data_IF_431024704872
#
_entry.id   IF_431024704872
#
_cell.length_a   1.000
_cell.length_b   1.000
_cell.length_c   1.000
_cell.angle_alpha   90.00
_cell.angle_beta   90.00
_cell.angle_gamma   90.00
#
_symmetry.space_group_name_H-M   'P 1'
#
loop_
_entity.id
_entity.type
_entity.pdbx_description
1 polymer ?
#
# COMPACT_ATOMS: atom_id res chain seq x y z
N UNK A 1 3.77 -0.62 -28.32
CA UNK A 1 4.22 0.40 -27.65
C UNK A 1 4.28 1.55 -27.71
N UNK A 2 3.47 2.77 -27.20
CA UNK A 2 2.83 4.05 -26.63
C UNK A 2 4.11 4.74 -26.79
N UNK A 3 4.41 5.89 -26.77
CA UNK A 3 4.97 6.82 -26.55
C UNK A 3 4.89 7.25 -25.03
N UNK A 4 6.29 7.47 -24.20
CA UNK A 4 6.59 7.30 -22.55
C UNK A 4 5.44 8.52 -22.07
N UNK A 5 4.41 8.70 -21.87
CA UNK A 5 4.08 9.50 -20.95
C UNK A 5 4.42 9.76 -19.31
N UNK A 6 6.21 9.34 -19.23
CA UNK A 6 6.26 10.09 -18.08
C UNK A 6 6.43 11.22 -17.38
N UNK A 7 5.30 11.20 -16.49
CA UNK A 7 5.09 12.21 -15.77
C UNK A 7 6.18 13.28 -14.64
N UNK A 8 6.97 12.75 -14.55
CA UNK A 8 8.07 12.95 -13.20
C UNK A 8 8.80 11.43 -12.56
N UNK A 9 9.75 11.81 -12.98
CA UNK A 9 11.05 11.06 -12.37
C UNK A 9 11.82 11.34 -11.33
N UNK A 10 11.70 10.95 -10.06
CA UNK A 10 12.10 11.14 -9.04
C UNK A 10 13.02 10.59 -8.27
N UNK A 11 14.36 10.89 -7.46
CA UNK A 11 15.33 9.93 -7.23
C UNK A 11 15.82 10.57 -5.62
N UNK A 12 15.92 9.25 -5.60
CA UNK A 12 15.93 9.52 -3.36
C UNK A 12 17.51 9.21 -3.37
N UNK A 13 18.06 10.02 -2.24
CA UNK A 13 18.96 9.50 -1.31
C UNK A 13 18.62 8.13 -0.90
N UNK A 14 19.44 7.33 -0.69
CA UNK A 14 19.42 5.96 0.02
C UNK A 14 18.85 6.13 1.65
N UNK A 15 19.34 7.20 1.99
CA UNK A 15 19.07 7.55 3.77
C UNK A 15 17.24 7.79 3.33
N UNK A 16 17.31 9.06 2.89
CA UNK A 16 15.18 9.08 2.56
C UNK A 16 15.06 7.74 1.97
N UNK A 17 14.72 7.36 1.39
CA UNK A 17 14.19 5.76 1.26
C UNK A 17 14.21 5.17 2.43
N UNK A 18 15.22 4.93 2.82
CA UNK A 18 15.35 4.00 4.18
C UNK A 18 14.09 4.55 4.96
N UNK A 19 14.13 5.27 5.34
CA UNK A 19 13.67 6.04 6.01
C UNK A 19 11.81 5.93 5.68
N UNK A 20 11.84 6.24 4.54
CA UNK A 20 10.15 6.20 3.72
C UNK A 20 9.73 4.99 3.85
N UNK A 21 10.71 4.12 3.76
CA UNK A 21 10.35 2.50 3.76
C UNK A 21 10.04 1.79 4.49
N UNK A 22 11.03 2.45 6.02
CA UNK A 22 10.07 2.45 7.81
C UNK A 22 9.10 3.02 8.02
N UNK A 23 8.93 4.16 7.45
CA UNK A 23 7.68 5.17 7.56
C UNK A 23 5.84 4.72 7.30
N UNK A 24 6.35 3.70 6.15
CA UNK A 24 5.15 3.18 4.89
C UNK A 24 5.55 1.46 5.85
N UNK A 25 6.05 0.75 6.05
CA UNK A 25 6.02 -0.32 6.95
C UNK A 25 5.20 -0.28 7.96
N UNK A 26 5.43 0.59 8.62
CA UNK A 26 5.16 0.70 10.36
C UNK A 26 3.69 1.25 10.90
N UNK A 27 3.29 2.35 9.76
CA UNK A 27 1.94 2.60 9.28
C UNK A 27 1.05 1.29 8.95
N UNK A 28 1.75 0.51 7.94
CA UNK A 28 0.82 -0.79 8.02
C UNK A 28 1.01 -1.98 8.79
N UNK A 29 1.95 -1.80 9.67
CA UNK A 29 2.20 -3.27 10.77
C UNK A 29 1.06 -2.86 12.01
N UNK A 30 0.67 -1.17 11.79
CA UNK A 30 0.18 -0.74 12.63
C UNK A 30 -1.87 -1.24 12.55
N UNK A 31 -1.88 -1.05 10.97
CA UNK A 31 -3.49 -1.73 10.25
C UNK A 31 -3.16 -3.23 10.31
N UNK A 32 -2.74 -3.68 10.33
CA UNK A 32 -2.28 -5.66 10.40
C UNK A 32 -2.41 -6.02 11.91
N UNK A 33 -1.89 -4.95 12.81
CA UNK A 33 -1.90 -5.73 14.29
C UNK A 33 -3.70 -5.13 14.57
N UNK A 34 -4.21 -4.29 14.19
CA UNK A 34 -5.48 -4.09 14.15
C UNK A 34 -6.23 -4.99 13.72
N UNK A 35 -5.96 -5.23 12.12
CA UNK A 35 -7.06 -6.79 11.91
C UNK A 35 -6.93 -8.18 11.97
N UNK A 36 -5.16 -8.31 12.82
CA UNK A 36 -5.22 -9.62 13.59
C UNK A 36 -6.14 -9.48 14.87
N UNK A 37 -6.03 -8.78 15.16
CA UNK A 37 -7.51 -8.21 16.50
C UNK A 37 -8.80 -8.78 16.44
N UNK A 38 -8.97 -7.73 15.20
CA UNK A 38 -10.31 -8.38 14.55
C UNK A 38 -10.44 -9.48 14.22
N UNK A 39 -9.46 -10.48 13.61
CA UNK A 39 -9.62 -11.90 13.53
C UNK A 39 -10.19 -12.88 14.60
N UNK A 40 -8.94 -12.44 15.56
CA UNK A 40 -9.21 -13.25 16.90
C UNK A 40 -10.49 -12.86 17.71
N UNK A 41 -10.83 -11.58 17.95
CA UNK A 41 -12.41 -11.30 18.05
C UNK A 41 -13.19 -11.83 17.68
N UNK A 42 -13.28 -11.52 16.26
CA UNK A 42 -14.49 -12.12 15.24
C UNK A 42 -14.61 -13.46 15.18
N UNK A 43 -13.38 -14.01 14.76
CA UNK A 43 -13.45 -15.64 14.85
C UNK A 43 -13.19 -16.12 15.71
N UNK A 44 -12.98 -15.95 17.06
CA UNK A 44 -13.32 -16.14 18.42
C UNK A 44 -15.15 -16.69 18.39
N UNK A 45 -15.49 -15.53 18.21
CA UNK A 45 -17.08 -15.24 18.37
C UNK A 45 -18.09 -16.13 17.31
N UNK A 46 -17.32 -16.26 16.25
CA UNK A 46 -18.10 -16.81 14.95
C UNK A 46 -17.88 -18.21 15.29
N UNK A 47 -16.67 -19.04 15.96
CA UNK A 47 -16.17 -20.40 16.06
C UNK A 47 -17.44 -20.46 17.56
N UNK A 48 -17.61 -20.15 18.16
CA UNK A 48 -18.32 -20.09 19.13
C UNK A 48 -19.88 -20.26 18.73
N UNK A 49 -20.08 -19.57 18.04
CA UNK A 49 -21.72 -19.08 17.88
C UNK A 49 -21.84 -20.28 16.57
N UNK A 50 -21.12 -20.16 15.27
CA UNK A 50 -21.23 -21.37 14.17
C UNK A 50 -21.08 -22.45 14.30
N UNK A 51 -19.97 -23.17 15.28
CA UNK A 51 -19.79 -24.50 15.41
C UNK A 51 -19.55 -24.92 16.90
N UNK A 52 -20.13 -24.05 18.09
CA UNK A 52 -20.48 -24.47 18.97
C UNK A 52 -19.66 -24.93 19.98
N UNK A 53 -18.18 -24.17 19.45
CA UNK A 53 -16.89 -24.48 19.63
C UNK A 53 -16.67 -23.59 21.11
N UNK A 54 -16.10 -24.52 22.53
CA UNK A 54 -15.49 -23.81 23.91
C UNK A 54 -15.28 -22.76 23.39
N UNK A 55 -14.55 -21.74 24.49
CA UNK A 55 -13.96 -20.41 23.95
C UNK A 55 -12.34 -20.76 24.18
N UNK A 56 -11.45 -21.30 24.95
CA UNK A 56 -10.39 -21.97 24.84
C UNK A 56 -10.12 -22.41 23.17
N UNK A 57 -10.77 -23.08 22.84
CA UNK A 57 -10.69 -23.72 21.82
C UNK A 57 -10.94 -23.01 20.56
N UNK A 58 -11.63 -22.14 20.25
CA UNK A 58 -12.00 -21.16 19.15
C UNK A 58 -10.62 -20.23 19.24
N UNK A 59 -10.31 -19.48 20.46
CA UNK A 59 -9.13 -18.54 20.72
C UNK A 59 -7.73 -19.55 20.21
N UNK A 60 -7.74 -20.98 20.34
CA UNK A 60 -6.57 -21.39 19.92
C UNK A 60 -6.38 -21.21 18.53
N UNK A 61 -7.74 -21.55 17.84
CA UNK A 61 -7.64 -21.80 16.57
C UNK A 61 -7.83 -20.42 15.57
N UNK A 62 -7.83 -19.53 16.36
CA UNK A 62 -8.44 -17.75 15.83
C UNK A 62 -6.66 -17.05 15.54
N UNK A 63 -5.93 -17.48 16.63
CA UNK A 63 -4.82 -17.14 16.59
C UNK A 63 -3.72 -17.38 15.76
N UNK A 64 -3.47 -18.67 15.47
CA UNK A 64 -2.68 -18.69 13.84
C UNK A 64 -2.72 -17.98 13.11
N UNK A 65 -4.54 -17.88 12.82
CA UNK A 65 -4.94 -16.96 11.63
C UNK A 65 -4.96 -15.46 11.84
N UNK A 66 -4.27 -15.59 13.16
CA UNK A 66 -4.56 -13.85 12.92
C UNK A 66 -2.60 -12.94 12.58
N UNK A 67 -2.34 -14.38 12.87
CA UNK A 67 -0.56 -14.30 12.88
C UNK A 67 -0.30 -14.54 11.25
N UNK A 68 -0.51 -15.42 10.50
CA UNK A 68 -0.38 -16.05 9.56
C UNK A 68 -1.03 -14.93 8.10
N UNK A 69 -2.42 -13.98 8.67
CA UNK A 69 -3.07 -13.84 7.09
C UNK A 69 -2.64 -12.39 7.45
N UNK A 70 -2.15 -11.51 8.43
CA UNK A 70 -1.53 -10.15 8.16
C UNK A 70 0.26 -10.64 8.08
N UNK A 71 0.80 -11.28 8.49
CA UNK A 71 2.03 -11.58 7.77
C UNK A 71 2.12 -12.16 6.32
N UNK A 72 0.93 -12.86 5.59
CA UNK A 72 1.00 -13.01 4.45
C UNK A 72 0.92 -11.37 3.31
N UNK A 73 -0.45 -10.76 3.92
CA UNK A 73 -0.65 -9.32 3.85
C UNK A 73 0.71 -8.61 3.54
N UNK A 74 1.47 -8.94 4.72
CA UNK A 74 3.09 -7.74 4.40
C UNK A 74 3.79 -8.41 3.73
N UNK A 75 4.05 -9.72 3.01
CA UNK A 75 5.12 -10.13 2.47
C UNK A 75 4.66 -10.12 0.82
N UNK A 76 3.44 -10.25 0.74
CA UNK A 76 2.93 -10.31 -0.75
C UNK A 76 2.85 -8.11 -1.12
N UNK A 77 1.85 -7.24 -0.30
CA UNK A 77 1.96 -5.88 -0.48
C UNK A 77 3.00 -5.02 -0.88
N UNK A 78 4.08 -5.63 -0.22
CA UNK A 78 5.46 -4.46 0.01
C UNK A 78 6.59 -5.09 -0.22
N UNK A 79 7.05 -6.30 -1.10
CA UNK A 79 8.06 -6.51 -2.10
C UNK A 79 9.02 -5.61 -2.92
N UNK A 80 8.15 -4.34 -2.60
CA UNK A 80 8.38 -3.38 -3.67
C UNK A 80 9.73 -2.52 -2.88
N UNK A 81 9.07 -2.46 -1.71
CA UNK A 81 9.38 -1.43 -0.54
C UNK A 81 10.61 -1.77 0.17
N UNK A 82 11.88 -2.18 -0.33
CA UNK A 82 12.83 -2.83 0.38
C UNK A 82 13.95 -1.58 0.46
N UNK A 83 14.43 -1.56 1.89
CA UNK A 83 16.00 -0.82 2.21
C UNK A 83 17.12 -1.40 1.67
N UNK A 84 17.98 -0.13 1.48
CA UNK A 84 19.52 -0.43 1.20
C UNK A 84 19.43 -0.39 -0.76
N UNK A 85 18.58 0.10 -1.08
CA UNK A 85 18.29 0.42 -2.59
C UNK A 85 19.65 1.36 -3.32
N UNK A 86 20.64 1.21 -3.73
CA UNK A 86 21.23 2.01 -4.57
C UNK A 86 20.43 2.97 -5.57
N UNK A 87 20.49 4.06 -5.60
CA UNK A 87 20.31 5.18 -6.40
C UNK A 87 18.62 4.73 -6.31
N UNK A 88 17.64 5.09 -5.33
CA UNK A 88 15.89 4.57 -5.34
C UNK A 88 15.59 5.66 -6.54
N UNK A 89 15.33 5.11 -7.49
CA UNK A 89 13.94 5.58 -7.96
C UNK A 89 12.42 5.69 -8.22
N UNK A 90 11.76 6.27 -8.52
CA UNK A 90 10.32 6.16 -8.85
C UNK A 90 10.11 6.85 -10.05
N UNK A 91 9.82 6.26 -11.01
CA UNK A 91 9.06 7.58 -12.24
C UNK A 91 7.21 6.54 -12.36
N UNK A 92 6.61 8.34 -12.63
CA UNK A 92 5.52 8.14 -12.95
C UNK A 92 4.81 8.14 -13.99
N UNK A 93 4.40 7.26 -14.45
CA UNK A 93 3.30 7.67 -16.17
C UNK A 93 2.02 7.47 -15.79
N UNK A 94 1.34 7.94 -16.91
CA UNK A 94 0.41 8.06 -16.81
C UNK A 94 -0.92 6.31 -16.34
N UNK A 95 -0.57 5.59 -16.71
CA UNK A 95 -0.64 4.15 -16.54
C UNK A 95 -0.53 3.26 -15.84
N UNK A 96 1.01 3.71 -15.14
CA UNK A 96 2.03 2.68 -14.07
C UNK A 96 2.59 3.36 -13.81
N UNK A 97 2.68 3.23 -12.29
CA UNK A 97 4.28 3.90 -11.42
C UNK A 97 5.56 2.56 -11.81
N UNK A 98 6.60 3.19 -12.15
CA UNK A 98 7.77 2.07 -11.26
C UNK A 98 8.34 2.58 -10.31
N UNK A 99 8.65 2.17 -9.61
CA UNK A 99 9.23 2.09 -8.12
C UNK A 99 10.40 1.44 -8.00
N UNK A 100 11.53 1.22 -8.46
CA UNK A 100 12.84 1.02 -8.85
C UNK A 100 12.30 0.20 -9.54
N UNK A 101 12.76 -1.30 -9.91
CA UNK A 101 12.58 -2.91 -10.48
C UNK A 101 10.50 -3.12 -10.93
N UNK A 102 10.26 -2.38 -9.67
CA UNK A 102 8.91 -3.24 -9.83
C UNK A 102 7.71 -1.81 -10.33
N UNK A 103 6.55 -2.72 -10.94
CA UNK A 103 5.74 -1.98 -11.95
C UNK A 103 4.51 -1.97 -11.73
N UNK A 104 3.89 -1.30 -11.11
CA UNK A 104 2.90 -0.90 -10.41
C UNK A 104 1.45 -0.39 -11.35
N UNK A 105 0.63 -1.59 -11.96
CA UNK A 105 -0.11 -0.86 -12.78
C UNK A 105 -1.34 0.16 -12.23
N UNK A 106 -1.98 1.50 -12.33
CA UNK A 106 -2.75 2.00 -12.27
C UNK A 106 -3.99 2.27 -13.49
N UNK A 107 -3.83 2.27 -14.23
CA UNK A 107 -4.98 2.56 -15.53
C UNK A 107 -4.81 1.14 -16.31
N UNK A 108 -5.95 0.49 -16.48
CA UNK A 108 -5.77 -0.70 -17.77
C UNK A 108 -7.15 -1.13 -18.06
N UNK A 109 -7.81 -2.04 -18.35
CA UNK A 109 -9.03 -2.57 -19.18
C UNK A 109 -10.11 -2.88 -18.03
N UNK A 110 -9.51 -3.11 -16.57
CA UNK A 110 -10.26 -3.42 -15.79
C UNK A 110 -9.70 -2.44 -14.27
N UNK A 111 -8.91 -1.40 -14.85
CA UNK A 111 -8.51 -0.63 -13.65
C UNK A 111 -8.48 0.62 -13.67
N UNK A 112 -8.97 1.59 -12.82
CA UNK A 112 -8.64 3.08 -13.06
C UNK A 112 -8.46 3.62 -11.48
N UNK A 113 -7.72 5.15 -12.24
CA UNK A 113 -7.31 6.15 -11.35
C UNK A 113 -8.44 6.57 -10.10
N UNK A 114 -9.27 6.01 -9.20
CA UNK A 114 -10.06 7.45 -8.70
C UNK A 114 -10.22 8.54 -8.24
N UNK A 115 -8.61 8.58 -7.60
CA UNK A 115 -8.29 9.63 -6.91
C UNK A 115 -6.74 9.71 -6.69
N UNK A 116 -5.87 11.20 -7.08
CA UNK A 116 -4.86 11.44 -6.49
C UNK A 116 -4.70 12.89 -5.96
N UNK A 117 -3.79 12.25 -4.49
CA UNK A 117 -3.87 13.33 -3.16
C UNK A 117 -2.74 13.74 -2.89
N UNK A 118 -1.96 14.86 -2.33
CA UNK A 118 -1.49 14.42 -1.16
C UNK A 118 -1.47 14.31 -0.03
N UNK A 119 -0.69 13.49 1.03
CA UNK A 119 -0.93 13.28 2.12
C UNK A 119 0.04 13.58 3.20
N UNK A 120 -0.10 13.72 4.49
CA UNK A 120 0.82 14.06 5.23
C UNK A 120 0.92 12.33 5.66
N UNK A 121 2.31 11.99 5.72
CA UNK A 121 2.34 11.05 7.03
C UNK A 121 3.33 11.25 7.92
N UNK A 122 3.44 10.68 9.07
CA UNK A 122 4.13 10.61 10.39
C UNK A 122 6.00 11.34 10.08
N UNK A 123 5.99 11.84 10.52
CA UNK A 123 7.34 12.75 10.90
C UNK A 123 7.49 13.89 9.66
N UNK A 124 6.31 14.10 9.13
CA UNK A 124 6.63 15.31 8.02
C UNK A 124 6.75 15.16 6.93
N UNK A 125 6.89 13.67 6.58
CA UNK A 125 6.69 13.26 5.16
C UNK A 125 5.79 13.24 4.60
N UNK A 126 5.17 13.98 3.02
CA UNK A 126 4.52 14.37 2.39
C UNK A 126 4.23 13.28 1.28
N UNK A 127 3.33 12.22 0.60
CA UNK A 127 3.04 11.43 0.11
C UNK A 127 2.07 11.37 -0.64
N UNK A 128 2.53 10.93 -2.29
CA UNK A 128 1.65 11.13 -3.21
C UNK A 128 0.99 9.65 -3.17
N UNK A 129 -0.31 9.88 -2.98
CA UNK A 129 -1.93 8.47 -3.03
C UNK A 129 -2.13 8.39 -3.81
N UNK A 130 -1.94 7.67 -4.71
CA UNK A 130 -2.96 6.82 -5.66
C UNK A 130 -4.09 5.69 -5.13
N UNK A 131 -5.43 6.43 -5.39
CA UNK A 131 -6.45 5.28 -5.17
C UNK A 131 -6.98 5.05 -6.54
N UNK A 132 -6.95 3.68 -6.68
CA UNK A 132 -6.71 2.82 -7.72
C UNK A 132 -7.81 1.79 -7.55
N UNK A 133 -9.26 2.02 -8.27
CA UNK A 133 -10.08 1.22 -8.59
C UNK A 133 -10.03 -0.15 -9.39
N UNK A 134 -10.49 -1.10 -9.06
CA UNK A 134 -10.95 -2.08 -10.54
C UNK A 134 -12.40 -2.77 -10.00
N UNK A 135 -12.22 -3.21 -10.90
CA UNK A 135 -13.97 -4.15 -11.11
C UNK A 135 -13.47 -5.47 -10.59
N UNK A 136 -14.59 -6.38 -10.05
CA UNK A 136 -14.63 -7.54 -9.54
C UNK A 136 -15.73 -8.32 -9.46
N UNK A 137 -16.00 -9.30 -9.32
CA UNK A 137 -17.49 -9.55 -10.05
C UNK A 137 -18.60 -9.75 -9.08
N UNK A 138 -18.05 -8.97 -7.37
CA UNK A 138 -18.52 -8.63 -6.14
C UNK A 138 -18.88 -7.20 -6.28
N UNK A 139 -18.74 -6.58 -7.23
CA UNK A 139 -18.22 -4.85 -7.39
C UNK A 139 -16.92 -4.62 -7.49
N UNK A 140 -16.81 -3.24 -7.23
CA UNK A 140 -15.74 -2.09 -7.39
C UNK A 140 -14.61 -2.46 -5.89
N UNK A 141 -13.79 -2.66 -6.02
CA UNK A 141 -12.22 -2.93 -5.03
C UNK A 141 -11.40 -1.89 -5.30
N UNK A 142 -10.80 -1.11 -4.07
CA UNK A 142 -9.87 -0.05 -4.40
C UNK A 142 -8.38 -0.45 -3.48
N UNK A 143 -7.38 -0.21 -3.67
CA UNK A 143 -6.02 -0.14 -3.17
C UNK A 143 -5.38 1.51 -3.28
N UNK A 144 -4.71 1.43 -2.33
CA UNK A 144 -4.01 2.91 -2.15
C UNK A 144 -2.23 2.56 -2.33
N UNK A 145 -1.70 3.13 -3.32
CA UNK A 145 -0.43 3.25 -3.50
C UNK A 145 0.13 4.42 -3.60
N UNK A 146 1.33 4.52 -2.38
CA UNK A 146 1.90 5.74 -1.82
C UNK A 146 3.34 6.21 -2.35
N UNK A 147 3.80 6.79 -3.09
CA UNK A 147 5.12 7.30 -3.33
C UNK A 147 5.77 8.79 -2.75
N UNK A 148 6.62 8.32 -1.95
CA UNK A 148 7.62 9.61 -1.25
C UNK A 148 7.51 11.02 -2.08
N UNK A 149 7.02 11.94 -1.83
CA UNK A 149 7.36 12.99 -2.97
C UNK A 149 8.25 13.95 -2.13
N UNK A 150 9.93 13.91 -3.02
CA UNK A 150 11.24 14.74 -2.30
C UNK A 150 11.03 16.00 -2.25
N UNK A 151 11.10 16.51 -1.30
CA UNK A 151 11.14 18.09 -0.56
C UNK A 151 11.37 18.81 -1.88
N UNK A 152 11.76 19.06 -2.83
CA UNK A 152 12.28 19.91 -3.46
C UNK A 152 11.03 19.84 -4.87
N UNK A 153 10.25 18.56 -4.98
CA UNK A 153 9.36 18.33 -6.15
C UNK A 153 7.94 18.90 -5.26
N UNK A 154 7.43 19.08 -4.22
CA UNK A 154 5.94 19.68 -4.21
C UNK A 154 5.15 20.02 -4.89
N UNK A 155 5.94 20.88 -6.00
CA UNK A 155 5.10 21.88 -7.25
C UNK A 155 4.88 21.05 -7.97
N UNK A 156 5.53 19.67 -8.33
CA UNK A 156 5.64 18.79 -9.46
C UNK A 156 4.90 17.57 -8.91
N UNK A 157 3.98 17.55 -7.79
CA UNK A 157 3.55 16.44 -7.20
C UNK A 157 2.20 17.39 -7.43
N UNK A 158 2.16 18.56 -6.96
CA UNK A 158 0.72 19.25 -7.04
C UNK A 158 0.12 19.63 -8.64
N UNK A 159 1.09 19.48 -9.40
CA UNK A 159 0.64 19.68 -11.10
C UNK A 159 0.22 18.12 -11.32
N UNK A 160 0.54 17.26 -10.95
CA UNK A 160 0.59 16.41 -11.47
C UNK A 160 -0.90 15.48 -10.35
N UNK A 161 -1.19 16.18 -9.41
CA UNK A 161 -3.22 16.05 -8.71
C UNK A 161 -3.47 16.95 -9.80
N UNK A 162 -3.45 18.14 -9.91
CA UNK A 162 -4.11 18.81 -11.16
C UNK A 162 -4.44 18.50 -12.41
N UNK A 163 -3.73 17.58 -13.13
CA UNK A 163 -3.21 17.72 -14.40
C UNK A 163 -4.44 15.90 -14.80
N UNK A 164 -5.16 15.55 -13.54
CA UNK A 164 -5.84 14.16 -13.06
C UNK A 164 -6.95 14.40 -14.36
#
# INVERSE_FOLDING_TARGET
MKPSNLKAHWIYSTQEWNEFVEVAKAKKKEDNFYFGLGIVTLGTIGLMILRDTGFLIAVAFAIPLSILIPWLRMKFSYKHLVKGVKNPEVKIFDDHLKINNHVIELKGSQKKIKSIKIIEAKNGFQLLEFDVQWLTRKGPTNDEYRVLIPFDKIKEAENIVKGK
#
